data_IF_159770116906
#
_entry.id   IF_159770116906
#
_cell.length_a   1.000
_cell.length_b   1.000
_cell.length_c   1.000
_cell.angle_alpha   90.00
_cell.angle_beta   90.00
_cell.angle_gamma   90.00
#
_symmetry.space_group_name_H-M   'P 1'
#
loop_
_entity.id
_entity.type
_entity.pdbx_description
1 polymer ?
#
# COMPACT_ATOMS: atom_id res chain seq x y z
N UNK A 1 -8.87 4.97 -6.99
CA UNK A 1 -8.21 4.26 -7.51
C UNK A 1 -7.48 4.42 -8.43
N UNK A 2 -6.70 4.90 -8.26
CA UNK A 2 -6.00 5.14 -10.07
C UNK A 2 -4.89 3.99 -10.17
N UNK A 3 -4.71 3.19 -11.55
CA UNK A 3 -3.52 1.52 -11.58
C UNK A 3 -2.84 2.42 -12.34
N UNK A 4 -1.31 1.96 -11.84
CA UNK A 4 -0.35 2.23 -12.85
C UNK A 4 0.49 0.52 -13.01
N UNK A 5 0.00 0.18 -14.57
CA UNK A 5 0.29 -1.50 -14.81
C UNK A 5 1.66 -1.03 -15.47
N UNK A 6 2.97 -1.77 -14.82
CA UNK A 6 3.71 -2.06 -15.64
C UNK A 6 4.38 -3.05 -15.52
N UNK A 7 3.70 -4.16 -16.66
CA UNK A 7 4.08 -5.62 -16.44
C UNK A 7 4.87 -6.05 -17.56
N UNK A 8 5.69 -6.58 -18.01
CA UNK A 8 6.78 -7.54 -19.02
C UNK A 8 5.68 -9.03 -18.93
N UNK A 9 5.34 -8.79 -19.45
CA UNK A 9 4.70 -10.69 -19.33
C UNK A 9 5.16 -11.56 -18.23
N UNK A 10 4.22 -12.12 -18.05
CA UNK A 10 4.63 -13.74 -17.08
C UNK A 10 4.01 -13.87 -15.90
N UNK A 11 4.03 -15.23 -16.03
CA UNK A 11 3.35 -15.88 -14.59
C UNK A 11 3.53 -15.20 -13.64
N UNK A 12 2.59 -14.35 -12.49
CA UNK A 12 2.48 -13.23 -11.66
C UNK A 12 3.09 -13.96 -10.27
N UNK A 13 3.07 -15.21 -10.32
CA UNK A 13 3.44 -16.34 -8.54
C UNK A 13 5.01 -15.60 -8.13
N UNK A 14 5.93 -15.21 -8.99
CA UNK A 14 7.23 -14.34 -8.46
C UNK A 14 6.75 -13.03 -8.29
N UNK A 15 6.20 -12.04 -8.81
CA UNK A 15 6.02 -10.61 -9.24
C UNK A 15 5.80 -10.26 -7.93
N UNK A 16 6.50 -8.85 -7.43
CA UNK A 16 6.32 -8.54 -5.98
C UNK A 16 5.22 -6.99 -6.38
N UNK A 17 4.02 -7.27 -5.60
CA UNK A 17 2.83 -6.48 -5.60
C UNK A 17 3.04 -5.40 -4.06
N UNK A 18 3.44 -3.84 -4.12
CA UNK A 18 3.08 -2.91 -3.44
C UNK A 18 1.49 -1.89 -3.40
N UNK A 19 0.84 -2.40 -2.98
CA UNK A 19 0.15 -1.37 -2.20
C UNK A 19 0.38 0.08 -1.95
N UNK A 20 -0.15 1.04 -2.65
CA UNK A 20 0.58 2.30 -2.07
C UNK A 20 -0.92 3.13 -1.52
N UNK A 21 -1.28 3.15 0.08
CA UNK A 21 -2.02 4.32 0.45
C UNK A 21 -1.30 5.47 0.61
N UNK A 22 -1.90 6.53 0.43
CA UNK A 22 -1.94 7.78 0.63
C UNK A 22 -2.63 8.39 1.79
N UNK A 23 -1.88 8.46 2.87
CA UNK A 23 -2.50 8.84 4.05
C UNK A 23 -1.74 10.68 4.82
N UNK A 24 -3.43 10.96 4.77
CA UNK A 24 -3.46 12.44 5.93
C UNK A 24 -4.46 12.68 6.72
N UNK A 25 -4.49 12.31 8.53
CA UNK A 25 -5.01 12.51 9.11
C UNK A 25 -6.15 11.63 9.52
N UNK A 26 -5.76 10.27 9.48
CA UNK A 26 -6.40 9.16 8.84
C UNK A 26 -6.85 8.29 10.37
N UNK A 27 -6.38 8.69 11.27
CA UNK A 27 -5.62 7.57 12.55
C UNK A 27 -7.45 7.11 12.92
N UNK A 28 -8.48 7.33 12.40
CA UNK A 28 -9.65 6.61 13.16
C UNK A 28 -9.98 5.71 11.70
N UNK A 29 -9.76 5.59 10.51
CA UNK A 29 -9.60 4.51 9.91
C UNK A 29 -8.52 3.59 9.40
N UNK A 30 -7.56 4.07 10.01
CA UNK A 30 -6.20 3.25 9.03
C UNK A 30 -6.20 1.75 9.46
N UNK A 31 -6.78 1.94 10.76
CA UNK A 31 -6.32 0.64 11.67
C UNK A 31 -7.35 -0.66 10.61
N UNK A 32 -8.73 -0.15 10.71
CA UNK A 32 -9.62 -0.90 9.68
C UNK A 32 -9.20 -1.49 7.84
N UNK A 33 -8.58 -0.11 7.68
CA UNK A 33 -7.39 0.08 6.58
C UNK A 33 -6.46 -1.48 6.45
N UNK A 34 -5.81 -1.19 7.15
CA UNK A 34 -4.44 -2.01 7.40
C UNK A 34 -5.33 -3.21 8.00
N UNK A 35 -6.09 -3.74 8.55
CA UNK A 35 -6.75 -5.06 8.94
C UNK A 35 -7.24 -5.63 7.27
N UNK A 36 -7.78 -5.08 6.53
CA UNK A 36 -8.62 -5.41 5.28
C UNK A 36 -7.35 -5.80 4.67
N UNK A 37 -6.67 -5.01 3.84
CA UNK A 37 -5.22 -5.06 3.19
C UNK A 37 -4.60 -6.26 3.35
N UNK A 38 -4.30 -6.46 4.74
CA UNK A 38 -3.47 -7.52 5.32
C UNK A 38 -4.04 -8.67 5.16
N UNK A 39 -5.49 -9.11 5.71
CA UNK A 39 -6.05 -10.01 5.07
C UNK A 39 -6.17 -10.22 3.30
N UNK A 40 -6.13 -9.46 2.80
CA UNK A 40 -6.03 -9.73 1.36
C UNK A 40 -5.02 -9.84 0.66
N UNK A 41 -3.84 -9.46 1.13
CA UNK A 41 -2.44 -9.17 0.46
C UNK A 41 -1.91 -10.74 1.19
N UNK A 42 -2.37 -11.22 1.97
CA UNK A 42 -1.64 -12.49 3.07
C UNK A 42 -2.40 -13.76 2.54
N UNK A 43 -4.18 -13.44 1.42
CA UNK A 43 -4.52 -14.68 0.93
C UNK A 43 -4.19 -14.57 -0.45
N UNK A 44 -3.48 -13.24 -1.14
CA UNK A 44 -3.07 -13.76 -2.50
C UNK A 44 -1.71 -14.09 -2.37
N UNK A 45 -0.77 -13.98 -1.26
CA UNK A 45 0.31 -14.80 -0.97
C UNK A 45 0.27 -16.13 -0.75
N UNK A 46 -0.61 -16.66 -0.26
CA UNK A 46 -0.63 -17.81 0.39
C UNK A 46 -1.25 -18.72 -0.97
N UNK A 47 -2.63 -18.28 -2.00
CA UNK A 47 -2.29 -18.58 -2.79
C UNK A 47 -2.10 -18.17 -4.05
N UNK A 48 -0.50 -18.10 -3.66
CA UNK A 48 0.69 -18.05 -4.93
C UNK A 48 0.33 -16.81 -5.67
N UNK A 49 -0.66 -16.23 -5.97
CA UNK A 49 -0.64 -14.80 -6.45
C UNK A 49 0.14 -14.24 -6.96
N UNK A 50 0.84 -13.60 -5.65
CA UNK A 50 2.54 -12.74 -5.68
C UNK A 50 3.12 -13.21 -4.84
N UNK A 51 4.51 -12.65 -4.79
CA UNK A 51 5.28 -12.77 -4.14
C UNK A 51 5.33 -12.67 -2.72
N UNK A 52 5.90 -13.04 -1.67
CA UNK A 52 5.83 -12.75 -0.53
C UNK A 52 6.72 -12.10 -0.06
N UNK A 53 7.15 -11.24 -1.08
CA UNK A 53 8.36 -9.83 -0.64
C UNK A 53 7.16 -8.28 -0.76
N UNK A 54 6.37 -8.72 -1.07
CA UNK A 54 5.05 -7.66 -1.42
C UNK A 54 4.66 -7.17 -0.18
N UNK A 55 4.27 -6.07 0.03
CA UNK A 55 4.19 -4.88 0.51
C UNK A 55 2.73 -3.80 0.99
N UNK A 56 2.25 -3.52 1.29
CA UNK A 56 1.52 -2.71 1.89
C UNK A 56 2.26 -1.39 2.51
N UNK A 57 2.56 0.09 1.66
CA UNK A 57 3.47 1.20 1.70
C UNK A 57 2.44 2.00 2.19
N UNK A 58 2.54 2.74 3.21
CA UNK A 58 1.85 3.95 3.75
C UNK A 58 2.56 5.04 3.41
N UNK A 59 2.00 6.22 2.96
CA UNK A 59 2.44 7.57 2.66
C UNK A 59 2.00 8.59 3.80
N UNK A 60 2.33 8.89 4.76
CA UNK A 60 1.96 10.02 5.37
C UNK A 60 2.56 11.01 4.64
N UNK A 61 1.13 12.37 4.10
CA UNK A 61 1.56 13.15 3.90
C UNK A 61 1.35 14.49 4.96
N UNK A 62 2.47 14.39 5.90
CA UNK A 62 3.17 15.33 7.14
C UNK A 62 1.58 15.48 7.88
N UNK A 63 1.13 14.14 7.81
CA UNK A 63 -0.30 14.45 9.35
C UNK A 63 -0.08 14.76 10.31
N UNK A 64 -1.04 15.51 10.78
CA UNK A 64 -0.93 16.42 12.51
C UNK A 64 -1.14 15.11 13.51
N UNK A 65 -2.09 13.96 13.13
CA UNK A 65 -2.52 13.44 14.53
C UNK A 65 -1.75 12.12 14.52
N UNK A 66 -2.18 10.82 15.30
CA UNK A 66 -1.20 9.98 14.84
C UNK A 66 -1.02 8.49 13.84
N UNK A 67 -1.86 9.14 12.84
CA UNK A 67 -1.13 8.32 11.61
C UNK A 67 -0.34 8.24 11.44
N UNK A 68 1.02 8.66 11.58
CA UNK A 68 2.24 8.56 11.53
C UNK A 68 2.92 7.07 12.63
N UNK A 69 2.49 7.53 13.79
CA UNK A 69 3.03 6.55 14.49
C UNK A 69 2.31 5.16 14.86
N UNK A 70 1.11 5.72 14.25
CA UNK A 70 0.15 3.98 13.85
C UNK A 70 0.71 3.27 13.10
N UNK A 71 1.24 4.34 11.33
CA UNK A 71 2.48 3.28 10.76
C UNK A 71 3.76 2.82 10.98
N UNK A 72 4.55 3.23 11.85
CA UNK A 72 5.27 2.63 12.52
C UNK A 72 5.31 1.80 13.10
N UNK A 73 4.08 1.70 14.06
CA UNK A 73 3.30 0.77 15.21
C UNK A 73 3.23 -0.63 14.23
N UNK A 74 2.14 -0.32 12.63
CA UNK A 74 2.40 -1.88 12.18
C UNK A 74 3.50 -2.72 11.30
N UNK A 75 4.45 -1.44 11.20
CA UNK A 75 5.91 -1.84 10.64
C UNK A 75 6.73 -2.48 11.61
N UNK A 76 6.67 -1.84 12.64
CA UNK A 76 7.16 -2.86 13.86
C UNK A 76 6.57 -4.26 14.37
N UNK A 77 5.24 -4.43 13.84
CA UNK A 77 4.87 -5.59 14.53
C UNK A 77 4.84 -6.95 13.08
N UNK A 78 5.14 -5.84 11.84
CA UNK A 78 4.70 -7.26 10.72
C UNK A 78 5.34 -6.18 9.64
N UNK A 79 6.06 -7.10 9.09
CA UNK A 79 7.01 -6.65 8.00
C UNK A 79 6.37 -6.63 6.75
N UNK A 80 5.42 -7.00 6.80
CA UNK A 80 4.45 -6.48 4.82
C UNK A 80 3.88 -4.74 5.34
N UNK A 81 4.44 -4.79 6.73
CA UNK A 81 3.86 -2.80 6.33
C UNK A 81 4.58 -2.42 6.17
N UNK A 82 5.13 -1.07 5.71
CA UNK A 82 6.12 -0.16 5.61
C UNK A 82 5.46 1.19 5.23
N UNK A 83 6.57 2.29 5.46
CA UNK A 83 6.27 3.89 5.81
C UNK A 83 6.69 4.67 4.74
N UNK A 84 6.26 5.51 3.93
CA UNK A 84 7.26 7.10 3.64
C UNK A 84 6.73 8.08 4.35
N UNK A 85 7.40 9.03 5.23
CA UNK A 85 7.11 10.07 5.46
C UNK A 85 7.38 11.40 4.96
N UNK A 86 5.86 12.16 4.44
CA UNK A 86 6.59 13.50 3.80
C UNK A 86 6.78 14.51 5.10
N UNK A 87 7.98 15.26 4.86
CA UNK A 87 8.22 16.45 5.75
C UNK A 87 7.04 17.40 6.06
N UNK A 88 6.52 17.37 5.28
CA UNK A 88 4.88 18.29 5.16
C UNK A 88 4.00 17.75 4.51
N UNK A 89 2.51 18.29 4.56
CA UNK A 89 1.63 18.30 3.74
C UNK A 89 2.09 18.79 2.42
N UNK A 90 2.12 17.79 1.01
CA UNK A 90 2.31 17.85 -0.24
C UNK A 90 0.89 18.00 -1.04
N UNK A 91 -0.55 17.35 -0.33
CA UNK A 91 -1.43 17.36 -1.13
C UNK A 91 -1.28 15.49 -1.93
N UNK A 92 -2.34 14.61 -1.58
CA UNK A 92 -2.73 14.04 -2.32
C UNK A 92 -1.94 13.31 -3.01
N UNK A 93 -1.81 14.13 -4.45
CA UNK A 93 -1.14 13.36 -5.44
C UNK A 93 0.56 13.69 -5.01
N UNK A 94 0.82 14.47 -4.82
CA UNK A 94 2.35 14.45 -4.48
C UNK A 94 2.53 12.76 -3.36
N UNK A 95 1.63 12.83 -2.51
CA UNK A 95 1.84 11.66 -1.84
C UNK A 95 1.58 10.31 -2.18
N UNK A 96 1.28 10.37 -2.89
CA UNK A 96 0.77 9.04 -4.28
C UNK A 96 1.96 8.94 -5.14
N UNK A 97 2.69 9.83 -5.95
CA UNK A 97 3.31 10.09 -6.67
C UNK A 97 4.65 9.90 -6.28
N UNK A 98 4.94 10.15 -4.23
CA UNK A 98 6.10 9.62 -3.65
C UNK A 98 5.99 8.38 -3.32
N UNK A 99 4.80 7.83 -2.84
CA UNK A 99 4.99 6.13 -2.89
C UNK A 99 5.23 5.16 -3.72
N UNK A 100 4.46 5.90 -5.43
CA UNK A 100 4.99 5.28 -6.56
C UNK A 100 6.47 5.20 -6.80
N UNK A 101 6.92 6.19 -6.70
CA UNK A 101 7.75 6.40 -6.70
C UNK A 101 9.29 5.67 -5.77
N UNK A 102 8.80 5.16 -4.84
CA UNK A 102 9.08 4.76 -3.95
C UNK A 102 9.38 3.08 -4.22
N UNK A 103 8.27 2.64 -4.20
CA UNK A 103 8.09 1.33 -4.77
C UNK A 103 8.36 1.08 -6.32
N UNK A 104 8.71 1.98 -6.99
CA UNK A 104 9.23 1.53 -8.19
C UNK A 104 10.62 0.83 -8.98
N UNK A 105 11.24 0.22 -7.74
CA UNK A 105 12.36 -0.23 -7.90
C UNK A 105 12.57 -1.47 -7.08
N UNK A 106 11.36 -1.79 -6.60
CA UNK A 106 10.97 -2.81 -5.11
C UNK A 106 10.06 -3.73 -5.12
N UNK A 107 9.03 -3.36 -6.35
CA UNK A 107 8.16 -3.92 -6.77
C UNK A 107 7.65 -3.99 -8.82
N UNK A 108 7.22 -5.10 -8.67
CA UNK A 108 6.65 -5.19 -9.81
C UNK A 108 5.30 -5.03 -10.69
N UNK A 109 4.67 -5.14 -9.70
CA UNK A 109 3.28 -4.28 -9.91
C UNK A 109 3.21 -3.46 -8.53
N UNK A 110 2.94 -2.14 -8.93
CA UNK A 110 2.01 -1.25 -8.22
C UNK A 110 0.62 -0.98 -8.03
N UNK A 111 -0.26 -0.90 -6.86
CA UNK A 111 -1.95 -0.41 -7.07
C UNK A 111 -1.74 0.63 -6.15
N UNK A 112 -2.63 1.81 -6.60
CA UNK A 112 -3.11 2.86 -5.18
C UNK A 112 -4.38 2.72 -4.76
N UNK A 113 -4.59 2.84 -3.93
CA UNK A 113 -6.15 2.69 -3.35
C UNK A 113 -5.87 4.30 -1.99
N UNK A 114 -7.25 4.29 -1.84
CA UNK A 114 -7.19 5.43 -0.70
C UNK A 114 -7.48 4.84 0.47
N UNK A 115 -7.12 5.72 1.64
CA UNK A 115 -6.94 5.42 2.67
C UNK A 115 -7.81 5.01 3.79
N UNK A 116 -9.56 5.21 3.09
CA UNK A 116 -10.83 5.16 3.65
C UNK A 116 -11.59 3.99 3.45
N UNK A 117 -10.62 3.18 2.09
CA UNK A 117 -11.52 2.41 1.47
C UNK A 117 -12.53 1.99 1.45
N UNK A 118 -13.16 2.79 0.52
CA UNK A 118 -14.89 2.90 0.35
C UNK A 118 -14.89 1.91 -0.92
N UNK A 119 -14.01 1.60 -1.88
CA UNK A 119 -13.80 0.31 -2.54
C UNK A 119 -13.34 -0.81 -2.06
N UNK A 120 -14.36 -1.81 -2.79
CA UNK A 120 -13.87 -3.22 -2.55
C UNK A 120 -12.37 -3.60 -2.83
N UNK A 121 -11.88 -4.18 -1.83
CA UNK A 121 -10.08 -4.59 -1.29
C UNK A 121 -10.16 -5.76 -2.74
N UNK A 122 -11.19 -6.70 -3.13
CA UNK A 122 -10.97 -7.75 -4.16
C UNK A 122 -10.87 -7.14 -5.75
N UNK A 123 -11.21 -6.24 -5.79
CA UNK A 123 -10.82 -5.32 -7.36
C UNK A 123 -9.39 -5.58 -7.46
N UNK A 124 -8.77 -5.91 -6.58
CA UNK A 124 -7.43 -5.87 -6.31
C UNK A 124 -7.01 -7.32 -7.29
N UNK A 125 -7.86 -8.77 -7.31
CA UNK A 125 -7.62 -9.43 -8.12
C UNK A 125 -7.89 -9.89 -9.53
N UNK A 126 -7.99 -8.65 -9.99
CA UNK A 126 -8.39 -8.35 -11.42
C UNK A 126 -7.30 -7.81 -12.19
N UNK A 127 -5.99 -6.91 -10.86
CA UNK A 127 -5.14 -6.42 -11.76
C UNK A 127 -3.82 -7.66 -11.57
N UNK A 128 -3.81 -8.34 -11.43
CA UNK A 128 -2.94 -9.66 -11.13
C UNK A 128 -3.23 -10.62 -11.36
#
# INVERSE_FOLDING_TARGET
>A
MKIFYFSIGGNFMNDTLYLVIPCYNEEEVLHETAKRLLKKITTMIKNEVISKDSKILFVNDGSKDKTWNIIKDFHSQDNIFSGVNLSRNRGHQNALLAGLMTAKELADITISLDADLQDDVDVIDKFV
#
